data_IF_007897335619
#
_entry.id   IF_007897335619
#
_cell.length_a   1.000
_cell.length_b   1.000
_cell.length_c   1.000
_cell.angle_alpha   90.00
_cell.angle_beta   90.00
_cell.angle_gamma   90.00
#
_symmetry.space_group_name_H-M   'P 1'
#
loop_
_entity.id
_entity.type
_entity.pdbx_description
1 polymer ?
#
# COMPACT_ATOMS: atom_id res chain seq x y z
N UNK A 1 8.77 22.31 15.71
CA UNK A 1 8.68 20.85 15.38
C UNK A 1 7.70 20.30 14.41
N UNK A 2 7.88 19.19 14.02
CA UNK A 2 7.43 18.93 13.14
C UNK A 2 6.01 18.56 13.08
N UNK A 3 5.07 18.39 12.30
CA UNK A 3 3.50 17.88 12.63
C UNK A 3 3.29 17.33 11.74
N UNK A 4 2.77 16.01 12.03
CA UNK A 4 1.78 15.02 11.08
C UNK A 4 0.25 15.53 10.88
N UNK A 5 0.41 16.12 9.70
CA UNK A 5 -1.15 17.17 8.73
C UNK A 5 -1.81 16.64 7.88
N UNK A 6 -1.69 15.00 7.72
CA UNK A 6 -2.51 14.39 6.90
C UNK A 6 -2.39 12.90 6.88
N UNK A 7 -3.15 12.13 7.11
CA UNK A 7 -2.64 10.39 6.91
C UNK A 7 -3.65 10.00 5.71
N UNK A 8 -2.96 9.26 4.82
CA UNK A 8 -3.42 8.60 3.44
C UNK A 8 -3.42 7.23 3.32
N UNK A 9 -4.52 6.52 3.43
CA UNK A 9 -4.41 5.22 2.76
C UNK A 9 -4.97 4.90 1.35
N UNK A 10 -3.82 4.07 0.93
CA UNK A 10 -4.24 3.64 -0.96
C UNK A 10 -4.09 2.46 -1.33
N UNK A 11 -4.95 1.87 -1.62
CA UNK A 11 -4.90 0.80 -2.51
C UNK A 11 -4.21 0.92 -3.83
N UNK A 12 -2.84 0.08 -3.95
CA UNK A 12 -1.89 0.05 -5.20
C UNK A 12 -2.32 -1.16 -6.46
N UNK A 13 -3.06 -2.08 -6.47
CA UNK A 13 -3.23 -2.76 -7.13
C UNK A 13 -3.58 -3.01 -8.84
N UNK A 14 -2.79 -3.39 -9.30
CA UNK A 14 -2.21 -3.94 -10.99
C UNK A 14 -3.35 -3.23 -11.61
N UNK A 15 -4.99 -3.49 -10.70
CA UNK A 15 -6.19 -3.35 -11.65
C UNK A 15 -6.37 -1.72 -11.32
N UNK A 16 -5.71 -0.83 -10.73
CA UNK A 16 -5.53 0.71 -10.92
C UNK A 16 -4.43 1.00 -11.82
N UNK A 17 -4.06 0.39 -12.34
CA UNK A 17 -2.57 0.48 -13.24
C UNK A 17 -3.24 -0.05 -14.80
N UNK A 18 -4.02 -0.75 -15.37
CA UNK A 18 -4.73 -0.97 -16.77
C UNK A 18 -6.37 -0.35 -16.40
N UNK A 19 -6.84 -0.41 -17.65
CA UNK A 19 -8.11 0.15 -18.01
C UNK A 19 -9.17 -0.85 -17.62
N UNK A 20 -10.14 -0.57 -17.12
CA UNK A 20 -11.31 -1.81 -17.11
C UNK A 20 -11.58 -2.87 -17.83
N UNK A 21 -11.25 -1.98 -19.37
CA UNK A 21 -11.68 -3.03 -20.43
C UNK A 21 -10.41 -4.46 -20.18
N UNK A 22 -9.05 -4.12 -19.81
CA UNK A 22 -8.24 -4.55 -19.67
C UNK A 22 -8.15 -5.76 -18.44
N UNK A 23 -9.72 -5.62 -17.45
CA UNK A 23 -9.14 -6.28 -16.15
C UNK A 23 -9.57 -8.09 -16.70
N UNK A 24 -10.24 -8.24 -17.68
CA UNK A 24 -10.16 -9.44 -18.07
C UNK A 24 -8.75 -10.23 -18.74
N UNK A 25 -7.76 -9.61 -19.02
CA UNK A 25 -6.06 -10.20 -18.98
C UNK A 25 -5.59 -10.43 -17.03
N UNK A 26 -6.24 -9.89 -16.19
CA UNK A 26 -6.13 -10.21 -15.16
C UNK A 26 -6.70 -11.45 -14.91
N UNK A 27 -7.97 -11.40 -14.67
CA UNK A 27 -8.94 -12.76 -15.04
C UNK A 27 -8.24 -13.90 -15.38
N UNK A 28 -7.56 -13.92 -17.16
CA UNK A 28 -6.50 -14.89 -17.42
C UNK A 28 -5.75 -15.26 -16.60
N UNK A 29 -5.13 -14.36 -16.45
CA UNK A 29 -3.62 -14.59 -15.26
C UNK A 29 -4.01 -15.42 -13.71
N UNK A 30 -5.22 -15.08 -12.85
CA UNK A 30 -5.73 -15.47 -12.04
C UNK A 30 -6.15 -16.94 -12.27
N UNK A 31 -6.74 -17.25 -13.54
CA UNK A 31 -7.02 -18.85 -13.84
C UNK A 31 -5.88 -19.95 -14.17
N UNK A 32 -4.98 -19.01 -14.44
CA UNK A 32 -3.17 -20.13 -14.39
C UNK A 32 -2.32 -19.52 -13.53
N UNK A 33 -2.80 -19.62 -12.57
CA UNK A 33 -1.71 -18.21 -11.74
C UNK A 33 -1.59 -20.28 -10.20
N UNK A 34 -0.64 -20.74 -10.63
CA UNK A 34 -0.24 -22.06 -9.44
C UNK A 34 -0.81 -21.83 -7.84
N UNK A 35 -0.28 -20.30 -7.54
CA UNK A 35 -0.75 -20.23 -6.31
C UNK A 35 -1.88 -20.15 -5.38
N UNK A 36 -2.91 -20.54 -6.93
CA UNK A 36 -4.68 -20.40 -6.61
C UNK A 36 -4.71 -21.64 -6.55
N UNK A 37 -5.62 -22.20 -6.00
CA UNK A 37 -6.65 -23.14 -6.59
C UNK A 37 -8.13 -22.63 -6.73
N UNK A 38 -7.61 -22.28 -8.47
CA UNK A 38 -8.76 -21.88 -8.82
C UNK A 38 -10.17 -22.76 -8.73
N UNK A 39 -10.22 -23.73 -9.27
CA UNK A 39 -11.27 -24.98 -9.02
C UNK A 39 -12.10 -24.48 -7.71
N UNK A 40 -11.58 -25.10 -6.68
CA UNK A 40 -11.71 -24.51 -5.40
C UNK A 40 -12.19 -23.25 -5.24
N UNK A 41 -11.93 -22.21 -5.63
CA UNK A 41 -12.19 -20.81 -5.13
C UNK A 41 -13.58 -20.76 -6.08
N UNK A 42 -13.64 -20.89 -7.33
CA UNK A 42 -15.09 -20.87 -7.84
C UNK A 42 -16.63 -21.96 -7.38
N UNK A 43 -16.03 -23.00 -6.47
CA UNK A 43 -16.87 -23.72 -5.83
C UNK A 43 -17.01 -22.72 -4.59
N UNK A 44 -16.64 -21.90 -4.10
CA UNK A 44 -16.65 -21.36 -2.95
C UNK A 44 -17.14 -20.08 -2.93
N UNK A 45 -17.45 -20.13 -4.13
CA UNK A 45 -17.81 -18.11 -4.65
C UNK A 45 -18.89 -18.14 -3.89
N UNK A 46 -19.70 -16.96 -3.93
CA UNK A 46 -20.96 -17.00 -3.84
C UNK A 46 -21.85 -17.00 -4.79
N UNK A 47 -23.03 -16.96 -4.81
CA UNK A 47 -23.73 -16.99 -5.95
C UNK A 47 -24.19 -15.66 -6.24
N UNK A 48 -24.56 -15.64 -7.71
CA UNK A 48 -24.81 -14.11 -8.22
C UNK A 48 -23.42 -13.43 -8.39
N UNK A 49 -22.33 -13.64 -8.11
CA UNK A 49 -20.86 -12.96 -8.95
C UNK A 49 -20.95 -12.83 -10.10
N UNK A 50 -21.05 -14.19 -10.90
CA UNK A 50 -21.15 -13.75 -12.42
C UNK A 50 -21.85 -12.13 -13.32
N UNK A 51 -22.87 -11.41 -12.02
CA UNK A 51 -23.49 -10.86 -12.69
C UNK A 51 -22.76 -9.40 -12.53
N UNK A 52 -21.61 -9.53 -11.29
CA UNK A 52 -21.07 -8.10 -10.83
C UNK A 52 -19.96 -8.20 -12.22
N UNK A 53 -19.73 -9.35 -13.46
CA UNK A 53 -18.84 -9.39 -14.17
C UNK A 53 -18.60 -8.57 -15.31
N UNK A 54 -19.97 -7.96 -15.43
CA UNK A 54 -19.98 -7.26 -16.76
C UNK A 54 -18.94 -5.97 -16.82
N UNK A 55 -18.63 -5.60 -18.13
CA UNK A 55 -17.82 -4.58 -18.67
C UNK A 55 -18.28 -3.25 -18.38
N UNK A 56 -19.87 -2.89 -17.86
CA UNK A 56 -20.24 -2.05 -17.40
C UNK A 56 -19.85 -1.93 -15.90
N UNK A 57 -20.10 -3.15 -14.93
CA UNK A 57 -19.54 -3.28 -13.51
C UNK A 57 -18.31 -2.42 -13.49
N UNK A 58 -17.40 -3.54 -14.10
CA UNK A 58 -15.82 -3.10 -14.48
C UNK A 58 -15.38 -1.75 -14.79
N UNK A 59 -16.79 -0.57 -15.46
CA UNK A 59 -16.24 0.59 -15.68
C UNK A 59 -16.37 1.62 -14.66
N UNK A 60 -17.88 1.35 -13.55
CA UNK A 60 -18.63 1.48 -12.57
C UNK A 60 -17.32 2.12 -11.95
N UNK A 61 -16.66 0.52 -11.30
CA UNK A 61 -15.94 0.48 -10.06
C UNK A 61 -14.85 1.23 -10.87
N UNK A 62 -13.81 0.81 -11.78
CA UNK A 62 -12.65 1.65 -12.48
C UNK A 62 -13.04 3.49 -12.32
N UNK A 63 -13.95 4.47 -12.70
CA UNK A 63 -14.15 5.40 -12.43
C UNK A 63 -14.60 5.14 -10.61
N UNK A 64 -15.22 4.97 -10.00
CA UNK A 64 -14.85 4.78 -8.82
C UNK A 64 -13.47 4.65 -7.86
N UNK A 65 -12.46 3.98 -8.37
CA UNK A 65 -11.30 4.06 -7.75
C UNK A 65 -10.64 5.16 -8.24
N UNK A 66 -10.93 5.72 -9.74
CA UNK A 66 -10.12 6.94 -9.91
C UNK A 66 -10.30 8.02 -9.32
N UNK A 67 -11.80 8.17 -9.15
CA UNK A 67 -12.25 9.43 -8.38
C UNK A 67 -12.06 9.13 -6.81
N UNK A 68 -11.63 8.16 -6.13
CA UNK A 68 -10.75 7.73 -4.80
C UNK A 68 -9.47 8.32 -4.97
N UNK A 69 -8.89 8.27 -5.94
CA UNK A 69 -7.55 8.23 -5.65
C UNK A 69 -7.48 9.84 -5.92
N UNK A 70 -7.77 10.32 -6.84
CA UNK A 70 -8.24 11.80 -7.07
C UNK A 70 -8.25 12.63 -5.72
N UNK A 71 -9.51 12.10 -4.98
CA UNK A 71 -9.74 12.77 -3.36
C UNK A 71 -8.75 13.00 -3.03
N UNK A 72 -7.99 11.52 -2.94
CA UNK A 72 -6.61 11.67 -2.41
C UNK A 72 -5.71 12.58 -2.47
N UNK A 73 -5.57 13.02 -4.10
CA UNK A 73 -4.38 13.45 -4.51
C UNK A 73 -5.15 14.88 -4.03
N UNK A 74 -6.21 15.38 -3.90
CA UNK A 74 -6.34 16.53 -3.46
C UNK A 74 -6.32 16.95 -1.95
N UNK A 75 -6.64 15.98 -1.50
CA UNK A 75 -6.70 15.92 0.15
C UNK A 75 -5.14 16.18 0.23
N UNK A 76 -4.47 15.80 -0.03
CA UNK A 76 -2.82 15.75 -0.21
C UNK A 76 -2.16 17.23 -0.60
N UNK A 77 -2.77 17.32 -1.64
CA UNK A 77 -2.72 19.00 -2.19
C UNK A 77 -3.12 19.91 -1.08
N UNK A 78 -3.94 19.72 -0.45
CA UNK A 78 -4.84 20.94 0.40
C UNK A 78 -4.26 20.83 1.48
N UNK A 79 -3.87 19.90 1.84
CA UNK A 79 -3.05 19.80 3.26
C UNK A 79 -1.14 20.11 3.17
N UNK A 80 -0.91 20.13 1.76
CA UNK A 80 0.43 20.94 1.92
C UNK A 80 1.51 20.37 2.57
N UNK A 81 1.98 19.40 2.45
CA UNK A 81 3.57 18.70 3.06
C UNK A 81 4.18 18.94 2.33
N UNK A 82 5.39 19.01 3.06
CA UNK A 82 6.60 19.21 2.88
C UNK A 82 7.48 17.91 2.63
N UNK A 83 7.02 16.90 3.33
CA UNK A 83 7.30 15.59 3.19
C UNK A 83 6.53 14.52 3.13
N UNK A 84 6.90 12.86 2.80
CA UNK A 84 5.77 12.07 2.94
C UNK A 84 6.68 10.79 3.38
N UNK A 85 6.07 9.97 4.45
CA UNK A 85 6.70 9.15 5.13
C UNK A 85 5.65 8.12 4.41
N UNK A 86 5.98 6.89 3.68
CA UNK A 86 5.16 5.99 3.27
C UNK A 86 5.43 4.30 3.77
N UNK A 87 4.60 3.88 4.53
CA UNK A 87 3.97 2.41 4.78
C UNK A 87 4.21 1.49 3.56
N UNK A 88 4.93 0.82 3.08
CA UNK A 88 4.31 -0.33 1.95
C UNK A 88 5.33 -1.46 2.05
N UNK A 89 4.97 -2.55 1.40
CA UNK A 89 5.63 -3.63 1.45
C UNK A 89 6.85 -3.32 0.29
N UNK A 90 7.65 -5.07 0.78
CA UNK A 90 8.41 -5.12 -0.62
C UNK A 90 8.07 -6.83 -0.70
N UNK A 91 7.53 -6.83 -2.20
CA UNK A 91 7.23 -7.82 -2.43
C UNK A 91 8.68 -8.87 -3.51
N UNK A 92 9.83 -8.56 -2.56
CA UNK A 92 11.12 -9.29 -3.02
C UNK A 92 11.69 -8.48 -4.32
N UNK A 93 11.24 -7.08 -3.84
CA UNK A 93 11.81 -5.83 -4.72
C UNK A 93 13.15 -5.80 -4.12
N UNK A 94 13.32 -5.43 -3.05
CA UNK A 94 14.42 -5.01 -2.15
C UNK A 94 15.32 -6.39 -1.64
N UNK A 95 14.89 -6.60 -0.61
CA UNK A 95 14.93 -7.82 0.18
C UNK A 95 14.43 -9.19 -0.55
N UNK A 96 15.38 -10.01 0.01
CA UNK A 96 15.17 -11.45 -0.39
C UNK A 96 15.29 -12.40 0.81
N UNK A 97 14.85 -13.64 0.35
CA UNK A 97 14.77 -14.53 1.79
C UNK A 97 16.39 -14.54 2.39
N UNK A 98 17.36 -14.22 1.75
CA UNK A 98 18.87 -13.70 2.75
C UNK A 98 19.28 -12.83 3.54
N UNK A 99 18.09 -11.75 3.65
CA UNK A 99 17.82 -10.79 4.16
C UNK A 99 16.79 -9.81 4.38
N UNK A 100 15.77 -10.59 4.55
CA UNK A 100 14.16 -10.18 4.72
C UNK A 100 14.28 -9.35 6.28
N UNK A 101 13.81 -8.13 6.34
CA UNK A 101 13.81 -7.61 7.50
C UNK A 101 12.50 -7.42 7.89
N UNK A 102 11.47 -7.21 9.34
CA UNK A 102 10.48 -6.90 9.31
C UNK A 102 10.23 -5.59 9.05
N UNK A 103 11.17 -4.67 9.64
CA UNK A 103 10.87 -3.12 9.29
C UNK A 103 11.82 -2.70 8.55
N UNK A 104 11.93 -2.06 7.33
CA UNK A 104 13.51 -0.73 6.75
C UNK A 104 12.99 0.26 6.73
N UNK A 105 14.32 1.20 6.92
CA UNK A 105 13.46 2.49 6.37
C UNK A 105 14.46 3.08 5.43
N UNK A 106 13.82 3.28 4.07
CA UNK A 106 15.62 3.95 3.57
C UNK A 106 15.87 5.28 3.36
N UNK A 107 17.14 5.21 3.03
CA UNK A 107 17.73 6.76 3.76
C UNK A 107 18.51 6.74 2.87
N UNK A 108 18.34 6.62 1.30
CA UNK A 108 19.59 7.14 0.31
C UNK A 108 18.82 8.24 -0.13
N UNK A 109 19.98 8.89 -0.83
CA UNK A 109 20.07 10.30 -1.77
C UNK A 109 18.72 10.77 -2.51
N UNK A 110 18.30 9.89 -3.13
CA UNK A 110 17.27 9.52 -4.39
C UNK A 110 15.99 8.64 -4.18
N UNK A 111 15.61 8.30 -5.02
CA UNK A 111 14.72 7.49 -5.23
C UNK A 111 14.21 7.24 -6.72
N UNK A 112 15.47 6.29 -7.45
CA UNK A 112 15.34 5.86 -8.93
C UNK A 112 13.71 4.95 -9.08
N UNK A 113 13.05 5.67 -10.02
CA UNK A 113 12.03 4.73 -10.56
C UNK A 113 12.58 4.17 -11.87
N UNK A 114 12.53 3.04 -11.50
CA UNK A 114 13.29 2.25 -12.66
C UNK A 114 12.14 1.69 -13.66
N UNK A 115 12.58 2.11 -15.52
CA UNK A 115 11.35 1.48 -16.37
C UNK A 115 11.37 -0.07 -16.54
N UNK A 116 10.45 -0.62 -16.81
CA UNK A 116 10.20 -1.64 -17.05
C UNK A 116 11.39 -2.40 -16.97
N UNK A 117 12.12 -3.53 -16.15
CA UNK A 117 12.94 -4.01 -16.25
C UNK A 117 13.37 -5.30 -17.17
N UNK A 118 11.86 -5.63 -17.77
CA UNK A 118 11.41 -6.38 -18.88
C UNK A 118 11.76 -7.96 -17.79
N UNK A 119 12.24 -8.35 -17.12
CA UNK A 119 11.62 -9.57 -15.98
C UNK A 119 10.70 -10.14 -15.75
N UNK A 120 9.51 -9.60 -16.75
CA UNK A 120 8.44 -10.12 -16.82
C UNK A 120 7.86 -10.87 -17.56
N UNK A 121 6.59 -11.53 -17.82
CA UNK A 121 6.22 -12.30 -19.18
C UNK A 121 5.48 -11.26 -20.19
N UNK A 122 6.41 -11.64 -21.18
CA UNK A 122 5.44 -10.43 -22.39
C UNK A 122 4.38 -10.15 -22.37
N UNK A 123 3.29 -11.55 -22.41
CA UNK A 123 1.93 -11.19 -22.23
C UNK A 123 1.40 -10.33 -21.33
N UNK A 124 2.49 -9.92 -19.92
CA UNK A 124 1.45 -9.39 -18.86
C UNK A 124 2.07 -7.85 -18.82
N UNK A 125 3.01 -7.22 -19.78
CA UNK A 125 3.84 -6.46 -20.08
C UNK A 125 2.68 -5.18 -20.60
N UNK A 126 1.85 -5.46 -21.27
CA UNK A 126 0.18 -4.20 -21.61
C UNK A 126 -0.59 -4.11 -20.36
N UNK A 127 -0.59 -5.05 -19.65
CA UNK A 127 -1.74 -5.08 -18.12
C UNK A 127 -0.53 -4.17 -17.24
N UNK A 128 0.55 -4.30 -17.18
CA UNK A 128 1.27 -4.35 -16.25
C UNK A 128 2.56 -2.31 -16.37
N UNK A 129 2.29 -2.82 -17.56
CA UNK A 129 3.11 -1.22 -18.76
C UNK A 129 2.65 0.18 -18.13
N UNK A 130 1.41 0.07 -17.35
CA UNK A 130 0.58 1.17 -16.70
C UNK A 130 0.45 1.48 -15.49
N UNK A 131 1.57 0.59 -14.83
CA UNK A 131 1.42 0.77 -13.32
C UNK A 131 3.26 0.80 -13.14
N UNK A 132 3.73 0.51 -13.94
CA UNK A 132 5.33 0.51 -14.25
C UNK A 132 5.86 1.97 -14.74
N UNK A 133 6.79 3.11 -14.54
CA UNK A 133 6.83 3.61 -15.17
C UNK A 133 7.50 3.85 -16.37
N UNK A 134 6.74 4.65 -17.63
CA UNK A 134 7.26 4.76 -19.36
C UNK A 134 8.33 5.27 -19.02
N UNK A 135 8.97 6.21 -17.97
CA UNK A 135 9.68 6.52 -18.27
C UNK A 135 10.87 6.41 -17.00
N UNK A 136 12.26 5.97 -16.82
CA UNK A 136 13.16 6.40 -16.15
C UNK A 136 13.06 7.78 -15.25
N UNK A 137 12.65 7.82 -13.99
CA UNK A 137 12.50 9.17 -13.10
C UNK A 137 13.34 8.63 -11.68
N UNK A 138 13.84 9.97 -11.60
CA UNK A 138 14.11 10.36 -9.77
C UNK A 138 13.48 11.07 -8.98
N UNK A 139 13.19 10.50 -8.10
CA UNK A 139 12.27 11.57 -7.18
C UNK A 139 13.57 12.05 -5.68
N UNK A 140 13.22 13.01 -5.26
CA UNK A 140 13.65 13.39 -3.78
C UNK A 140 13.54 12.62 -2.91
N UNK A 141 14.49 12.26 -1.66
CA UNK A 141 14.22 11.77 -0.58
C UNK A 141 14.66 12.66 0.48
N UNK A 142 13.58 12.45 1.75
CA UNK A 142 13.95 13.42 2.63
C UNK A 142 14.73 12.53 3.97
N UNK A 143 16.06 12.66 3.50
CA UNK A 143 17.14 12.32 4.16
C UNK A 143 17.60 12.40 5.65
N UNK A 144 16.97 13.23 5.98
CA UNK A 144 17.76 13.91 7.22
C UNK A 144 16.40 13.42 8.31
N UNK A 145 14.76 13.11 8.04
CA UNK A 145 14.04 12.67 8.71
C UNK A 145 14.24 10.90 8.82
N UNK A 146 14.67 10.35 7.42
CA UNK A 146 14.60 9.52 7.39
C UNK A 146 15.71 8.94 8.88
N UNK A 147 16.45 9.19 8.63
CA UNK A 147 17.92 8.87 9.36
C UNK A 147 17.45 9.44 11.01
N UNK A 148 16.74 10.25 11.15
CA UNK A 148 16.00 10.94 12.60
C UNK A 148 14.88 9.63 12.77
N UNK A 149 14.05 9.33 12.57
CA UNK A 149 13.37 8.44 12.51
C UNK A 149 13.70 7.13 12.59
N UNK A 150 14.70 6.40 11.89
CA UNK A 150 15.66 5.15 12.39
C UNK A 150 16.14 5.24 13.79
N UNK A 151 16.64 6.61 14.25
CA UNK A 151 17.40 6.61 15.30
C UNK A 151 16.50 6.43 16.34
N UNK A 152 15.32 6.92 16.24
CA UNK A 152 14.54 7.67 17.05
C UNK A 152 13.44 6.40 17.47
N UNK A 153 13.46 5.53 16.47
CA UNK A 153 12.77 4.03 16.23
C UNK A 153 13.64 3.06 17.08
N UNK A 154 14.53 2.84 16.82
CA UNK A 154 15.54 2.18 17.76
C UNK A 154 15.79 2.75 19.43
N UNK A 155 15.87 4.13 19.49
CA UNK A 155 15.52 3.99 21.28
C UNK A 155 13.94 4.16 21.22
N UNK A 156 12.79 3.59 20.74
CA UNK A 156 11.60 3.21 21.07
C UNK A 156 11.71 1.86 21.09
N UNK A 157 12.94 0.92 20.77
CA UNK A 157 12.76 -0.57 21.25
C UNK A 157 12.42 -1.23 20.02
N UNK A 158 12.17 -0.92 18.55
CA UNK A 158 12.18 -1.09 17.34
C UNK A 158 13.67 -1.48 16.71
N UNK A 159 13.47 -2.91 16.52
CA UNK A 159 14.66 -3.45 15.36
C UNK A 159 14.48 -3.46 13.71
N UNK A 160 14.67 -1.53 13.45
CA UNK A 160 15.09 -1.18 12.37
C UNK A 160 16.04 -1.70 11.29
N UNK A 161 15.77 -2.35 10.19
CA UNK A 161 17.08 -2.24 9.17
C UNK A 161 17.08 -0.91 8.38
N UNK A 162 18.03 -0.58 7.86
CA UNK A 162 18.72 0.85 7.28
C UNK A 162 18.79 0.05 5.83
N UNK A 163 18.50 0.79 5.03
CA UNK A 163 18.82 1.09 3.44
C UNK A 163 19.39 2.20 2.97
N UNK A 164 20.01 2.55 2.31
CA UNK A 164 20.53 3.41 1.66
C UNK A 164 21.25 3.18 -0.02
N UNK A 165 20.67 2.22 -0.18
CA UNK A 165 20.56 1.65 -1.91
C UNK A 165 19.65 0.37 -2.37
N UNK A 166 18.90 1.15 -3.55
CA UNK A 166 17.92 0.24 -4.08
C UNK A 166 18.82 -0.63 -5.21
N UNK A 167 17.82 -1.99 -5.23
CA UNK A 167 18.95 -2.55 -6.53
C UNK A 167 18.31 -1.67 -7.78
N UNK A 168 19.91 -1.19 -8.28
CA UNK A 168 19.03 -0.55 -9.62
C UNK A 168 19.11 -1.35 -10.83
N UNK A 169 18.27 -2.09 -11.16
CA UNK A 169 17.71 -2.98 -11.81
C UNK A 169 16.19 -2.69 -11.74
N UNK A 170 15.76 -2.29 -10.10
CA UNK A 170 14.24 -2.23 -9.49
C UNK A 170 14.00 -0.90 -9.56
N UNK A 171 15.09 -0.66 -8.83
CA UNK A 171 14.56 1.17 -8.37
C UNK A 171 13.76 1.04 -6.90
N UNK A 172 12.89 2.31 -6.94
CA UNK A 172 12.03 2.10 -5.68
C UNK A 172 10.77 1.04 -5.86
N UNK A 173 10.63 0.33 -5.05
CA UNK A 173 9.28 -0.43 -5.30
C UNK A 173 7.96 0.12 -5.59
N UNK A 174 6.86 -0.54 -6.63
CA UNK A 174 5.86 -0.24 -7.10
C UNK A 174 5.04 0.49 -5.66
N UNK A 175 4.79 -0.02 -4.59
CA UNK A 175 4.16 0.34 -3.54
C UNK A 175 4.47 1.62 -2.89
N UNK A 176 5.68 2.30 -3.42
CA UNK A 176 6.23 4.14 -3.48
C UNK A 176 5.94 4.37 -4.65
N UNK A 177 6.23 4.09 -5.74
CA UNK A 177 6.51 4.78 -6.64
C UNK A 177 4.93 4.94 -7.00
N UNK A 178 3.66 4.49 -6.74
CA UNK A 178 2.50 4.69 -6.58
C UNK A 178 1.84 6.27 -5.99
N UNK A 179 2.54 6.53 -5.22
CA UNK A 179 2.13 8.20 -4.87
C UNK A 179 3.15 8.97 -6.23
N UNK A 180 3.87 8.85 -6.89
CA UNK A 180 3.75 10.04 -7.95
C UNK A 180 3.39 9.55 -8.98
N UNK A 181 2.94 8.59 -9.42
CA UNK A 181 2.21 8.07 -10.54
C UNK A 181 0.68 7.95 -10.46
N UNK A 182 0.11 8.05 -9.86
CA UNK A 182 -1.47 7.95 -9.61
C UNK A 182 -1.97 9.09 -8.40
N UNK A 183 -1.53 9.31 -7.52
CA UNK A 183 -1.82 10.09 -6.28
C UNK A 183 -1.26 11.49 -6.25
N UNK A 184 -0.40 11.82 -6.59
CA UNK A 184 0.59 12.99 -6.69
C UNK A 184 1.08 13.00 -8.37
N UNK A 185 0.65 12.83 -9.36
CA UNK A 185 1.73 12.92 -10.89
C UNK A 185 1.71 14.07 -11.10
N UNK A 186 3.37 14.12 -11.27
CA UNK A 186 3.82 15.53 -11.39
C UNK A 186 4.59 16.05 -9.98
N UNK A 187 4.59 15.75 -9.13
CA UNK A 187 4.98 16.05 -7.91
C UNK A 187 6.29 15.61 -7.42
N UNK A 188 6.97 16.57 -7.27
CA UNK A 188 8.69 15.53 -6.57
C UNK A 188 8.52 15.78 -5.06
N UNK A 189 7.73 15.38 -3.80
CA UNK A 189 7.29 15.98 -2.83
C UNK A 189 8.10 14.56 -2.15
N UNK A 190 9.74 14.73 -0.90
CA UNK A 190 10.21 14.31 -0.94
C UNK A 190 9.41 12.97 0.16
N UNK A 191 10.39 11.59 -0.41
CA UNK A 191 9.57 10.42 0.47
C UNK A 191 10.59 10.37 1.42
N UNK A 192 10.14 9.29 2.93
CA UNK A 192 10.88 8.77 3.29
C UNK A 192 9.80 6.94 3.19
N UNK A 193 10.70 6.28 2.37
CA UNK A 193 10.15 4.98 2.01
C UNK A 193 10.56 4.27 3.20
N UNK A 194 9.19 3.36 3.61
CA UNK A 194 9.35 2.65 5.29
C UNK A 194 8.83 1.46 4.34
N UNK A 195 9.32 0.37 4.69
CA UNK A 195 9.51 -0.78 4.14
C UNK A 195 8.80 -2.13 4.78
N UNK A 196 7.43 -2.55 4.85
CA UNK A 196 7.16 -3.68 6.05
C UNK A 196 6.96 -5.12 5.68
N UNK A 197 7.40 -6.24 6.31
CA UNK A 197 7.56 -7.32 5.74
C UNK A 197 5.99 -7.85 5.70
N UNK A 198 5.39 -8.06 5.02
CA UNK A 198 3.83 -7.99 5.09
C UNK A 198 3.01 -9.33 4.27
N UNK A 199 4.48 -9.61 3.57
CA UNK A 199 4.05 -10.90 3.12
C UNK A 199 4.97 -12.50 3.99
N UNK A 200 6.77 -11.91 3.64
CA UNK A 200 6.97 -13.14 4.02
C UNK A 200 7.61 -13.63 5.74
N UNK A 201 6.57 -15.02 5.60
CA UNK A 201 7.03 -15.57 7.03
C UNK A 201 9.06 -15.74 6.90
N UNK A 202 9.06 -16.14 8.60
CA UNK A 202 8.05 -16.23 9.48
C UNK A 202 8.59 -15.36 10.64
N UNK A 203 8.75 -13.94 10.01
CA UNK A 203 9.63 -12.44 10.76
C UNK A 203 8.28 -11.43 10.30
N UNK A 204 7.13 -11.58 9.46
CA UNK A 204 6.25 -10.85 9.57
C UNK A 204 5.46 -10.44 10.92
N UNK A 205 5.51 -8.43 10.99
CA UNK A 205 5.19 -8.26 12.47
C UNK A 205 3.47 -8.50 12.40
N UNK A 206 2.92 -8.95 14.13
CA UNK A 206 1.79 -8.51 14.20
C UNK A 206 1.01 -7.09 13.86
N UNK A 207 -0.69 -7.45 13.18
CA UNK A 207 -1.02 -6.35 13.80
C UNK A 207 -0.87 -5.29 14.61
N UNK A 208 -0.85 -5.79 16.01
CA UNK A 208 -0.64 -4.82 17.21
C UNK A 208 0.80 -4.73 16.95
N UNK A 209 1.68 -4.69 16.75
CA UNK A 209 3.14 -4.41 16.52
C UNK A 209 3.13 -3.48 15.37
N UNK A 210 2.61 -3.31 14.77
CA UNK A 210 2.06 -2.42 12.94
C UNK A 210 1.57 -0.96 13.73
N UNK A 211 0.55 -1.29 14.90
CA UNK A 211 -0.18 -0.30 14.83
C UNK A 211 1.06 0.51 15.63
N UNK A 212 1.49 0.02 17.05
CA UNK A 212 2.55 0.48 18.03
C UNK A 212 3.44 1.09 16.97
N UNK A 213 4.25 0.54 16.17
CA UNK A 213 4.90 1.11 15.06
C UNK A 213 4.41 2.49 14.50
N UNK A 214 3.34 2.57 14.20
CA UNK A 214 2.51 3.62 13.68
C UNK A 214 2.63 4.65 14.68
N UNK A 215 2.26 4.55 16.18
CA UNK A 215 2.66 5.54 17.25
C UNK A 215 3.95 5.63 17.51
N UNK A 216 5.04 4.73 17.13
CA UNK A 216 6.04 5.19 17.22
C UNK A 216 7.15 6.30 16.26
N UNK A 217 6.42 5.79 14.81
CA UNK A 217 6.81 7.02 14.12
C UNK A 217 5.94 7.94 14.30
N UNK A 218 4.74 8.39 14.43
CA UNK A 218 4.05 9.56 14.97
C UNK A 218 4.84 10.18 15.80
N UNK A 219 4.92 9.56 16.84
CA UNK A 219 5.94 10.18 18.19
C UNK A 219 7.70 10.84 17.86
N UNK A 220 8.08 10.25 16.83
CA UNK A 220 9.08 10.13 16.27
C UNK A 220 9.17 11.73 15.47
N UNK A 221 8.56 11.86 14.60
CA UNK A 221 7.91 13.01 13.92
C UNK A 221 7.63 14.22 14.50
N UNK A 222 6.89 14.17 15.87
CA UNK A 222 6.33 15.43 16.33
C UNK A 222 7.72 15.45 17.27
N UNK A 223 8.16 14.96 17.60
CA UNK A 223 9.51 15.25 18.48
C UNK A 223 11.14 15.42 17.46
N UNK A 224 10.72 15.30 15.83
CA UNK A 224 11.49 15.99 15.42
C UNK A 224 11.51 17.69 14.93
N UNK A 225 13.38 18.16 15.37
CA UNK A 225 13.44 19.52 15.77
C UNK A 225 13.38 20.19 14.29
N UNK A 226 12.28 19.60 13.63
CA UNK A 226 12.02 20.73 12.25
C UNK A 226 10.87 21.59 12.26
N UNK A 227 10.60 22.39 11.46
CA UNK A 227 9.54 23.28 11.13
C UNK A 227 8.81 22.51 9.82
N UNK A 228 8.33 21.36 9.46
CA UNK A 228 8.21 20.68 8.74
C UNK A 228 6.65 19.90 8.79
N UNK A 229 5.61 19.95 7.89
CA UNK A 229 4.50 19.63 7.64
C UNK A 229 4.69 17.94 6.84
N UNK A 230 4.65 17.13 7.68
CA UNK A 230 4.37 15.53 7.03
C UNK A 230 3.26 14.83 6.60
N UNK A 231 2.97 14.01 5.48
CA UNK A 231 2.22 13.43 5.31
C UNK A 231 2.21 12.07 6.24
N UNK A 232 2.04 10.99 5.96
CA UNK A 232 1.47 10.04 6.31
C UNK A 232 1.06 8.96 5.37
N UNK A 233 1.59 7.92 4.64
CA UNK A 233 0.73 7.13 3.40
C UNK A 233 0.67 5.64 4.07
N UNK A 234 -0.29 4.71 3.91
CA UNK A 234 -0.34 3.41 3.89
C UNK A 234 -0.27 3.49 2.18
N UNK A 235 0.49 2.22 1.70
CA UNK A 235 0.32 1.96 0.27
C UNK A 235 0.09 0.23 0.47
N UNK A 236 -1.25 -0.12 -0.13
CA UNK A 236 -1.20 -1.59 -0.25
C UNK A 236 -2.87 -1.77 -0.42
N UNK A 237 -3.38 -3.02 -0.97
CA UNK A 237 -4.56 -3.08 -0.98
C UNK A 237 -5.45 -3.62 0.08
N UNK A 238 -6.51 -3.62 0.47
CA UNK A 238 -7.32 -4.67 1.70
C UNK A 238 -7.18 -5.89 0.92
N UNK A 239 -8.22 -7.00 1.04
CA UNK A 239 -8.32 -8.34 0.66
C UNK A 239 -7.93 -8.56 -1.03
N UNK A 240 -6.61 -9.31 -1.11
CA UNK A 240 -6.60 -9.85 -2.37
C UNK A 240 -5.46 -11.01 -2.51
N UNK A 241 -5.19 -12.13 -2.96
CA UNK A 241 -5.75 -11.94 -4.72
C UNK A 241 -7.33 -12.25 -4.68
N UNK A 242 -7.85 -12.71 -3.78
CA UNK A 242 -9.41 -13.43 -3.40
C UNK A 242 -9.65 -12.00 -2.46
N UNK A 243 -10.64 -11.51 -2.76
CA UNK A 243 -11.78 -10.99 -1.88
C UNK A 243 -12.52 -11.26 -1.22
N UNK A 244 -12.20 -10.97 0.33
CA UNK A 244 -13.02 -11.24 2.22
C UNK A 244 -13.47 -10.24 2.37
N UNK A 245 -14.75 -10.06 1.79
CA UNK A 245 -15.53 -8.73 2.39
C UNK A 245 -15.64 -8.73 3.73
N UNK A 246 -15.40 -10.16 4.26
CA UNK A 246 -15.43 -10.04 5.69
C UNK A 246 -14.39 -9.27 6.70
N UNK A 247 -13.24 -9.87 6.54
CA UNK A 247 -11.90 -8.97 6.52
C UNK A 247 -11.75 -7.55 6.43
N UNK A 248 -12.33 -7.32 5.29
CA UNK A 248 -12.35 -5.56 4.39
C UNK A 248 -12.96 -5.10 5.29
N UNK A 249 -14.41 -5.63 5.81
CA UNK A 249 -15.49 -5.08 6.52
C UNK A 249 -14.62 -4.15 7.60
N UNK A 250 -14.16 -5.53 8.80
CA UNK A 250 -14.02 -5.57 9.78
C UNK A 250 -12.95 -4.89 9.98
N UNK A 251 -11.71 -4.64 8.88
CA UNK A 251 -10.94 -3.42 8.86
C UNK A 251 -11.31 -1.85 8.85
N UNK A 252 -12.46 -1.61 7.83
CA UNK A 252 -13.18 -0.39 7.91
C UNK A 252 -13.73 -0.38 8.84
N UNK A 253 -14.67 -0.94 9.66
CA UNK A 253 -15.40 -0.88 11.00
C UNK A 253 -14.46 -0.52 12.05
N UNK A 254 -13.42 -1.40 11.93
CA UNK A 254 -12.19 -1.02 12.75
C UNK A 254 -11.58 0.90 12.83
N UNK A 255 -10.89 1.45 11.63
CA UNK A 255 -10.51 2.13 11.54
C UNK A 255 -11.71 3.17 11.73
N UNK A 256 -13.02 3.31 11.07
CA UNK A 256 -13.93 4.22 11.11
C UNK A 256 -14.72 4.61 12.43
N UNK A 257 -14.27 3.65 13.69
CA UNK A 257 -14.73 3.37 15.23
C UNK A 257 -13.01 3.83 15.70
N UNK A 258 -12.29 4.12 15.56
CA UNK A 258 -10.91 3.85 16.37
C UNK A 258 -10.96 2.88 16.68
N UNK A 259 -11.05 1.80 16.71
CA UNK A 259 -11.09 0.20 17.64
C UNK A 259 -9.68 0.06 17.14
N UNK A 260 -8.80 0.17 18.09
CA UNK A 260 -7.40 -0.39 18.07
C UNK A 260 -7.48 -2.10 18.73
N UNK A 261 -8.40 -2.47 19.08
CA UNK A 261 -8.09 -3.32 19.51
C UNK A 261 -8.85 -4.54 18.96
N UNK A 262 -9.58 -4.28 17.86
CA UNK A 262 -10.21 -5.33 17.11
C UNK A 262 -9.07 -5.26 15.47
N UNK A 263 -8.19 -3.89 15.45
CA UNK A 263 -7.01 -4.04 14.87
C UNK A 263 -5.54 -5.39 14.69
N UNK A 264 -5.84 -4.66 16.39
CA UNK A 264 -4.60 -6.08 16.99
C UNK A 264 -4.86 -6.99 16.75
N UNK A 265 -6.21 -7.65 17.07
CA UNK A 265 -7.02 -9.08 17.01
C UNK A 265 -7.15 -9.53 15.69
N UNK A 266 -6.92 -8.81 14.61
CA UNK A 266 -6.84 -9.32 13.09
C UNK A 266 -6.72 -10.90 12.67
N UNK A 267 -7.09 -11.84 11.87
CA UNK A 267 -6.48 -13.49 11.82
C UNK A 267 -5.54 -13.13 11.17
N UNK A 268 -4.33 -13.48 12.22
CA UNK A 268 -3.30 -13.27 11.31
C UNK A 268 -2.89 -14.40 9.77
N UNK A 269 -4.26 -15.74 10.24
CA UNK A 269 -4.58 -16.50 9.09
C UNK A 269 -4.95 -16.04 7.43
N UNK A 270 -5.65 -14.90 8.05
CA UNK A 270 -6.32 -14.35 6.85
C UNK A 270 -5.41 -13.53 6.44
N UNK A 271 -4.22 -13.13 6.97
CA UNK A 271 -3.38 -11.70 6.44
C UNK A 271 -2.28 -12.11 6.04
N UNK A 272 -2.25 -13.32 4.89
CA UNK A 272 -1.04 -14.02 3.92
C UNK A 272 -1.15 -13.11 2.34
N UNK A 273 -0.20 -13.54 1.79
CA UNK A 273 -0.40 -12.71 0.28
C UNK A 273 -0.67 -11.20 0.33
N UNK A 274 -1.57 -10.96 -0.56
CA UNK A 274 -2.00 -9.59 -0.93
C UNK A 274 -2.68 -8.64 0.50
N UNK A 275 -3.78 -10.33 0.76
CA UNK A 275 -4.38 -9.54 1.74
C UNK A 275 -3.74 -8.91 3.42
N UNK A 276 -2.09 -9.21 2.87
CA UNK A 276 -1.30 -9.27 4.13
C UNK A 276 -1.15 -7.67 4.18
N UNK A 277 -1.23 -6.85 2.97
CA UNK A 277 -0.77 -5.50 2.79
C UNK A 277 -1.64 -3.95 4.28
N UNK A 278 -2.80 -5.09 4.58
CA UNK A 278 -3.99 -4.76 5.37
C UNK A 278 -2.79 -3.92 6.72
N UNK A 279 -1.61 -4.78 6.89
CA UNK A 279 -0.71 -4.48 8.11
C UNK A 279 0.10 -3.23 7.76
N UNK A 280 -0.09 -2.50 6.69
CA UNK A 280 0.29 -0.96 5.85
C UNK A 280 -0.69 0.28 6.80
N UNK A 281 -2.13 -0.21 6.31
CA UNK A 281 -3.04 0.45 7.31
C UNK A 281 -3.38 0.25 8.65
N UNK A 282 -2.94 -0.77 9.42
CA UNK A 282 -2.78 -1.21 10.58
C UNK A 282 -1.55 0.15 11.28
N UNK A 283 -0.41 -0.15 10.57
CA UNK A 283 0.42 1.13 10.76
C UNK A 283 -0.09 1.91 10.59
N UNK A 284 -0.46 2.67 9.35
CA UNK A 284 -1.11 3.86 9.11
C UNK A 284 -2.69 4.21 10.13
N UNK A 285 -3.16 3.57 10.67
CA UNK A 285 -4.35 3.57 11.82
C UNK A 285 -3.49 3.82 13.21
N UNK A 286 -2.26 3.46 13.60
CA UNK A 286 -1.95 3.94 14.71
C UNK A 286 -0.84 5.11 15.11
N UNK A 287 -0.62 5.98 13.34
CA UNK A 287 -0.54 7.29 13.06
C UNK A 287 -1.29 8.25 13.24
N UNK A 288 -2.48 7.62 12.80
CA UNK A 288 -3.92 8.17 12.82
C UNK A 288 -4.70 8.38 14.08
N UNK A 289 -4.20 7.66 14.63
CA UNK A 289 -5.54 7.74 15.89
C UNK A 289 -6.12 8.86 16.76
N UNK A 290 -4.77 10.05 16.75
CA UNK A 290 -5.34 11.34 17.13
C UNK A 290 -6.18 11.98 16.25
N UNK A 291 -5.96 11.68 15.06
CA UNK A 291 -7.04 12.24 13.96
C UNK A 291 -8.09 11.80 13.87
N UNK A 292 -8.65 12.57 12.57
CA UNK A 292 -10.12 12.32 12.63
C UNK A 292 -10.29 11.83 10.73
N UNK A 293 -10.93 10.67 10.59
CA UNK A 293 -11.58 10.17 9.62
C UNK A 293 -11.87 10.79 8.83
N UNK A 294 -12.00 11.36 7.71
CA UNK A 294 -12.78 12.18 6.90
C UNK A 294 -13.16 11.78 5.64
N UNK A 295 -12.66 10.79 5.01
CA UNK A 295 -13.01 10.43 4.03
C UNK A 295 -12.52 8.63 3.60
N UNK A 296 -13.35 7.71 3.36
CA UNK A 296 -12.97 6.23 3.21
C UNK A 296 -14.37 5.89 2.22
N UNK A 297 -13.52 5.44 1.34
CA UNK A 297 -14.35 4.94 0.20
C UNK A 297 -13.54 3.52 -0.19
N UNK A 298 -14.38 2.44 -0.45
CA UNK A 298 -14.05 1.10 -0.60
C UNK A 298 -15.03 0.26 -1.45
N UNK A 299 -14.68 -0.29 -2.60
CA UNK A 299 -14.52 -0.68 -3.78
C UNK A 299 -13.93 -2.05 -3.60
N UNK A 300 -15.17 -2.92 -4.34
CA UNK A 300 -14.52 -4.35 -4.35
C UNK A 300 -14.42 -4.61 -6.12
N UNK A 301 -13.20 -5.01 -6.83
CA UNK A 301 -12.89 -4.80 -7.96
C UNK A 301 -13.02 -6.50 -8.21
N UNK A 302 -14.02 -7.33 -8.60
CA UNK A 302 -14.05 -8.47 -8.56
C UNK A 302 -13.70 -8.45 -10.29
N UNK A 303 -12.93 -9.60 -10.51
CA UNK A 303 -12.41 -10.33 -12.22
C UNK A 303 -12.56 -11.11 -12.84
N UNK A 304 -13.16 -12.03 -11.52
CA UNK A 304 -13.36 -13.46 -11.92
C UNK A 304 -14.88 -14.18 -11.15
N UNK A 305 -15.30 -14.68 -11.56
CA UNK A 305 -16.16 -15.65 -10.79
C UNK A 305 -15.87 -16.68 -10.02
N UNK A 306 -14.53 -17.03 -9.36
CA UNK A 306 -13.56 -17.37 -8.40
C UNK A 306 -13.46 -16.13 -7.76
N UNK A 307 -14.38 -15.30 -7.10
CA UNK A 307 -14.25 -13.94 -6.44
C UNK A 307 -12.72 -13.28 -6.36
N UNK A 308 -11.59 -13.13 -7.43
CA UNK A 308 -10.11 -12.85 -7.56
C UNK A 308 -10.29 -11.72 -7.75
N UNK A 309 -9.74 -10.66 -7.30
CA UNK A 309 -9.66 -8.88 -7.42
C UNK A 309 -9.18 -8.27 -6.07
N UNK A 310 -9.85 -7.42 -5.97
CA UNK A 310 -8.95 -6.50 -4.69
C UNK A 310 -9.97 -5.80 -4.05
N UNK A 311 -10.09 -5.77 -2.76
CA UNK A 311 -10.78 -4.92 -1.74
C UNK A 311 -10.09 -3.92 -1.95
N UNK A 312 -10.81 -2.57 -2.91
CA UNK A 312 -9.36 -1.16 -2.98
C UNK A 312 -10.32 -0.44 -1.76
N UNK A 313 -9.13 -0.14 -1.11
CA UNK A 313 -9.44 0.84 -0.09
C UNK A 313 -9.50 2.45 -0.45
N UNK A 314 -9.48 3.56 -0.18
CA UNK A 314 -9.00 4.71 -0.19
C UNK A 314 -9.37 5.26 1.11
N UNK A 315 -8.41 6.24 2.03
CA UNK A 315 -8.96 7.09 3.04
C UNK A 315 -7.90 8.26 3.59
N UNK A 316 -8.77 9.25 4.09
CA UNK A 316 -7.54 10.07 4.32
C UNK A 316 -8.12 10.80 5.89
N UNK A 317 -7.30 10.91 6.42
CA UNK A 317 -7.25 11.72 8.04
C UNK A 317 -7.26 13.33 8.19
N UNK A 318 -7.23 13.88 9.20
CA UNK A 318 -7.35 15.16 9.39
C UNK A 318 -7.03 15.58 10.67
#
# INVERSE_FOLDING_TARGET
>A
MAQVVIGVGTSHSPQLSVRASQWQLLREKDEKDPRLDYPALLQRARDGLAAELSPEKFRQRDEACLNAVSTLGDALHGANPDVVVVFGDDQQEQFHDDNMPTFAIYHGKSLPVVKDSGLRPARWKEAERMGWAETADEYDTAQDLANYLIRSLVDDEFDIARCNKLRPEVGVGHAFSFLYRRVLPGSNLPMVPVMVNTYYPPNQPTPKRCYEFGQAVRKAIQSWDADKRVAVMASGGLSHVVIDEEIDQRVIDALRNKDRQALWQLPREKLRGGTSEILNWVALAGVAEPMELKYLEYVTTFRSPAATGCGMGFAYWL
#
